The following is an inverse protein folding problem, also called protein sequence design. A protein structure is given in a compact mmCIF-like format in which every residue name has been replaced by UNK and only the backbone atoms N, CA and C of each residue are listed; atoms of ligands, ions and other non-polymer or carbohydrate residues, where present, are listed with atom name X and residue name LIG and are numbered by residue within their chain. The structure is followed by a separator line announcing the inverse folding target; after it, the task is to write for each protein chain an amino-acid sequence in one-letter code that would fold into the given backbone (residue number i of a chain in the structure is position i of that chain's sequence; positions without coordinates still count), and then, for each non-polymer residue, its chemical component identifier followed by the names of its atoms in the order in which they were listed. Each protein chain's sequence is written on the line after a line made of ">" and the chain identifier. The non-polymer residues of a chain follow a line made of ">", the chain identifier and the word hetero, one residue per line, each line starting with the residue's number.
data_IF_017996839435
#
_entry.id   IF_017996839435
#
_cell.length_a   1.000
_cell.length_b   1.000
_cell.length_c   1.000
_cell.angle_alpha   90.00
_cell.angle_beta   90.00
_cell.angle_gamma   90.00
#
_symmetry.space_group_name_H-M   'P 1'
#
loop_
_entity.id
_entity.type
_entity.pdbx_description
1 polymer ?
#
# COMPACT_ATOMS: atom_id res chain seq x y z
N UNK A 1 -12.07 36.00 -22.57
CA UNK A 1 -11.73 34.34 -22.50
C UNK A 1 -11.57 33.98 -20.92
N UNK A 2 -12.63 32.95 -20.51
CA UNK A 2 -12.38 32.94 -19.00
C UNK A 2 -10.82 32.69 -18.53
N UNK A 3 -10.94 32.70 -17.22
CA UNK A 3 -9.62 32.62 -16.76
C UNK A 3 -9.83 31.03 -15.90
N UNK A 4 -8.75 30.47 -16.64
CA UNK A 4 -8.66 29.13 -16.22
C UNK A 4 -7.40 29.11 -15.01
N UNK A 5 -8.68 28.93 -13.97
CA UNK A 5 -7.54 28.36 -12.97
C UNK A 5 -7.49 27.29 -12.35
N UNK A 6 -5.75 26.95 -12.56
CA UNK A 6 -4.65 26.26 -12.92
C UNK A 6 -4.38 25.06 -11.44
N UNK A 7 -4.91 26.01 -10.38
CA UNK A 7 -4.67 25.11 -9.51
C UNK A 7 -5.84 24.36 -8.61
N UNK A 8 -5.14 23.26 -8.67
CA UNK A 8 -6.72 22.26 -8.45
C UNK A 8 -6.13 20.97 -7.45
N UNK A 9 -6.98 20.20 -7.29
CA UNK A 9 -6.99 19.02 -6.21
C UNK A 9 -7.72 17.72 -7.12
N UNK A 10 -7.34 16.50 -7.39
CA UNK A 10 -8.41 15.27 -7.89
C UNK A 10 -7.82 14.29 -7.18
N UNK A 11 -8.28 13.38 -6.61
CA UNK A 11 -8.51 11.87 -6.10
C UNK A 11 -9.73 11.14 -6.37
N UNK A 12 -9.48 10.11 -7.18
CA UNK A 12 -9.87 9.10 -8.26
C UNK A 12 -9.54 7.78 -7.62
N UNK A 13 -10.56 7.14 -7.12
CA UNK A 13 -10.31 5.44 -6.68
C UNK A 13 -11.03 4.07 -7.92
N UNK A 14 -10.03 3.49 -7.94
CA UNK A 14 -10.54 2.31 -9.14
C UNK A 14 -10.75 1.12 -8.02
N UNK A 15 -10.98 0.31 -9.23
CA UNK A 15 -10.79 -1.31 -8.29
C UNK A 15 -10.97 -2.56 -9.62
N UNK A 16 -10.54 -3.27 -9.65
CA UNK A 16 -10.54 -4.27 -10.45
C UNK A 16 -10.27 -5.80 -9.88
N UNK A 17 -11.03 -6.74 -9.74
CA UNK A 17 -10.55 -8.58 -9.30
C UNK A 17 -9.87 -7.63 -8.08
N UNK A 18 -9.19 -8.41 -7.50
CA UNK A 18 -8.51 -8.05 -5.76
C UNK A 18 -7.34 -6.70 -5.99
N UNK A 19 -7.46 -5.60 -7.22
CA UNK A 19 -6.60 -4.62 -7.09
C UNK A 19 -7.36 -3.99 -6.82
N UNK A 20 -7.30 -3.16 -5.97
CA UNK A 20 -7.53 -1.77 -6.06
C UNK A 20 -6.29 -0.47 -5.98
N UNK A 21 -6.35 0.67 -6.59
CA UNK A 21 -6.14 1.92 -6.97
C UNK A 21 -6.47 3.05 -6.37
N UNK A 22 -5.70 4.32 -5.94
CA UNK A 22 -6.52 5.70 -6.13
C UNK A 22 -5.05 6.31 -7.31
N UNK A 23 -5.77 7.09 -7.77
CA UNK A 23 -4.66 8.02 -8.71
C UNK A 23 -5.40 9.68 -7.62
N UNK A 24 -3.86 10.69 -7.36
CA UNK A 24 -4.46 11.48 -7.07
C UNK A 24 -2.70 12.75 -7.61
N UNK A 25 -3.88 13.73 -7.92
CA UNK A 25 -3.34 14.90 -8.86
C UNK A 25 -3.93 16.60 -8.21
N UNK A 26 -2.48 16.90 -8.01
CA UNK A 26 -2.50 18.39 -7.79
C UNK A 26 -1.84 19.37 -8.33
N UNK A 27 -2.42 19.91 -8.82
CA UNK A 27 -1.80 21.31 -10.10
C UNK A 27 -1.78 22.52 -9.63
N UNK A 28 -0.83 22.90 -10.50
CA UNK A 28 -0.42 24.77 -9.71
C UNK A 28 -0.47 25.46 -11.07
N UNK A 29 -0.35 26.85 -11.01
CA UNK A 29 -0.19 27.78 -12.01
C UNK A 29 1.25 27.60 -12.30
N UNK A 30 1.40 27.35 -14.06
CA UNK A 30 3.33 27.30 -14.79
C UNK A 30 2.53 27.98 -15.90
N UNK A 31 4.18 28.36 -16.54
CA UNK A 31 4.09 28.52 -17.99
C UNK A 31 3.81 27.51 -19.31
N UNK A 32 4.76 26.31 -19.16
CA UNK A 32 4.70 25.52 -20.06
C UNK A 32 3.38 24.61 -19.26
N UNK A 33 3.43 23.23 -19.09
CA UNK A 33 3.26 22.11 -19.06
C UNK A 33 3.97 21.69 -18.33
N UNK A 34 4.38 20.80 -17.20
CA UNK A 34 5.52 20.03 -16.67
C UNK A 34 4.75 19.10 -16.03
N UNK A 35 5.07 18.04 -15.37
CA UNK A 35 4.24 16.79 -15.04
C UNK A 35 5.26 15.87 -14.21
N UNK A 36 4.88 15.63 -13.41
CA UNK A 36 5.65 14.79 -12.65
C UNK A 36 4.81 13.15 -12.08
N UNK A 37 5.17 12.21 -13.00
CA UNK A 37 4.59 11.07 -12.11
C UNK A 37 5.09 10.17 -11.73
N UNK A 38 4.67 9.97 -10.15
CA UNK A 38 4.92 8.78 -9.46
C UNK A 38 4.28 7.65 -9.25
N UNK A 39 4.78 6.42 -9.85
CA UNK A 39 4.08 5.40 -10.53
C UNK A 39 4.15 3.79 -9.27
N UNK A 40 4.11 3.41 -8.93
CA UNK A 40 4.33 1.89 -8.44
C UNK A 40 5.20 1.33 -9.13
N UNK A 41 5.99 0.40 -8.47
CA UNK A 41 7.18 -0.57 -9.23
C UNK A 41 6.78 -1.29 -10.13
N UNK A 42 7.15 -1.19 -11.37
CA UNK A 42 6.84 -2.02 -12.70
C UNK A 42 6.30 -1.82 -13.36
N UNK A 43 5.19 -0.33 -12.99
CA UNK A 43 4.39 0.72 -13.99
C UNK A 43 5.06 1.54 -14.67
N UNK A 44 6.53 1.69 -14.95
CA UNK A 44 6.91 3.08 -15.11
C UNK A 44 6.87 2.80 -16.74
N UNK A 45 6.56 1.74 -17.59
CA UNK A 45 6.13 1.68 -18.74
C UNK A 45 5.09 3.00 -19.43
N UNK A 46 4.37 3.02 -18.10
CA UNK A 46 2.87 3.89 -18.39
C UNK A 46 3.09 4.73 -18.63
N UNK A 47 4.50 6.03 -18.03
CA UNK A 47 4.95 7.27 -18.19
C UNK A 47 5.06 7.95 -19.08
N UNK A 48 5.13 7.88 -20.33
CA UNK A 48 4.72 8.34 -21.79
C UNK A 48 3.83 8.40 -22.34
N UNK A 49 2.95 7.05 -22.09
CA UNK A 49 1.54 7.29 -22.53
C UNK A 49 0.39 8.38 -21.58
N UNK A 50 0.45 8.38 -20.06
CA UNK A 50 0.13 9.31 -19.33
C UNK A 50 0.25 11.05 -19.59
N UNK A 51 1.76 11.18 -19.82
CA UNK A 51 1.89 12.21 -20.16
C UNK A 51 1.04 12.49 -21.75
N UNK A 52 1.28 11.83 -22.55
CA UNK A 52 0.66 12.27 -23.59
C UNK A 52 -0.71 12.13 -23.93
N UNK A 53 -1.76 11.69 -22.91
CA UNK A 53 -3.30 11.69 -22.17
C UNK A 53 -3.12 12.93 -21.95
N UNK A 54 -2.46 13.39 -20.49
CA UNK A 54 -2.20 14.81 -19.80
C UNK A 54 -2.39 15.80 -20.59
N UNK A 55 -1.36 16.06 -21.89
CA UNK A 55 -1.09 17.15 -22.78
C UNK A 55 -2.71 17.44 -23.65
N UNK A 56 -3.23 16.27 -23.72
CA UNK A 56 -4.67 16.74 -24.45
C UNK A 56 -5.77 17.27 -23.64
N UNK A 57 -5.38 17.03 -22.05
CA UNK A 57 -6.38 17.61 -21.81
C UNK A 57 -6.00 19.14 -20.83
N UNK A 58 -4.80 19.58 -20.05
CA UNK A 58 -3.32 20.93 -19.90
C UNK A 58 -2.59 21.29 -20.91
N UNK A 59 -2.73 22.27 -21.06
CA UNK A 59 -1.75 23.10 -21.86
C UNK A 59 -0.70 23.46 -21.16
N UNK A 60 -0.96 24.20 -19.84
CA UNK A 60 0.33 24.93 -19.54
C UNK A 60 -0.57 24.30 -17.89
N UNK A 61 0.69 24.02 -16.77
CA UNK A 61 0.63 24.19 -15.29
C UNK A 61 1.80 23.17 -14.97
N UNK A 62 2.23 23.19 -13.83
CA UNK A 62 2.69 22.08 -12.73
C UNK A 62 1.86 21.10 -12.36
N UNK A 63 1.94 19.57 -12.85
CA UNK A 63 1.24 18.58 -12.28
C UNK A 63 1.92 17.56 -11.39
N UNK A 64 1.58 17.17 -9.95
CA UNK A 64 2.21 16.20 -9.17
C UNK A 64 0.83 15.21 -9.44
N UNK A 65 1.27 14.07 -10.00
CA UNK A 65 0.58 12.89 -10.22
C UNK A 65 0.69 11.59 -9.56
N UNK A 66 0.13 11.43 -8.78
CA UNK A 66 0.23 9.91 -8.48
C UNK A 66 -0.59 8.89 -7.94
N UNK A 67 0.05 7.29 -8.60
CA UNK A 67 -0.79 6.43 -8.62
C UNK A 67 -0.41 5.29 -7.62
N UNK A 68 -1.07 4.98 -6.54
CA UNK A 68 -1.11 4.21 -5.17
C UNK A 68 -1.88 2.85 -5.82
N UNK A 69 -1.49 1.58 -5.80
CA UNK A 69 -2.09 0.56 -5.77
C UNK A 69 -1.77 -0.47 -4.66
N UNK A 70 -3.03 -0.50 -4.31
CA UNK A 70 -2.88 -1.96 -2.75
C UNK A 70 -3.24 -2.84 -4.17
N UNK A 71 -2.38 -4.07 -4.37
CA UNK A 71 -2.74 -5.43 -4.50
C UNK A 71 -3.01 -5.77 -3.45
N UNK A 72 -3.62 -5.85 -2.96
CA UNK A 72 -4.77 -7.36 -1.93
C UNK A 72 -3.91 -8.43 -2.73
N UNK A 73 -2.46 -8.60 -2.53
CA UNK A 73 -2.59 -10.09 -2.19
C UNK A 73 -3.35 -10.67 -1.48
N UNK A 74 -4.40 -11.60 -1.59
CA UNK A 74 -5.07 -12.63 -0.86
C UNK A 74 -4.53 -11.97 0.31
N UNK A 75 -5.69 -11.24 1.53
CA UNK A 75 -4.94 -11.67 2.82
C UNK A 75 -3.93 -12.76 3.50
N UNK A 76 -2.89 -12.42 3.51
CA UNK A 76 -2.03 -13.28 3.21
C UNK A 76 -2.81 -14.19 4.18
N UNK A 77 -3.14 -15.77 3.62
CA UNK A 77 -3.49 -16.43 4.41
C UNK A 77 -2.75 -16.72 6.22
N UNK A 78 -3.63 -16.20 7.65
CA UNK A 78 -2.76 -16.48 8.82
C UNK A 78 -1.96 -17.36 8.62
N UNK A 79 -0.84 -17.52 8.33
CA UNK A 79 0.46 -18.59 8.68
C UNK A 79 1.26 -18.13 9.86
N UNK A 80 0.67 -19.70 10.54
CA UNK A 80 1.42 -19.89 11.83
C UNK A 80 3.07 -20.16 11.78
N UNK A 81 3.64 -19.22 12.02
CA UNK A 81 5.40 -19.50 12.29
C UNK A 81 5.50 -21.19 13.16
N UNK A 82 5.64 -22.15 12.51
CA UNK A 82 5.83 -23.72 12.96
C UNK A 82 7.04 -23.45 13.87
N UNK A 83 8.13 -23.06 13.50
CA UNK A 83 9.53 -22.61 13.84
C UNK A 83 9.27 -22.03 15.26
N UNK A 84 8.66 -20.40 15.71
CA UNK A 84 8.60 -19.61 16.99
C UNK A 84 7.45 -20.30 17.41
N UNK A 85 6.35 -21.06 16.94
CA UNK A 85 5.09 -22.11 17.40
C UNK A 85 6.05 -22.88 18.57
N UNK A 86 7.15 -23.32 18.14
CA UNK A 86 7.41 -24.67 18.72
C UNK A 86 8.61 -24.13 19.61
N UNK A 87 9.79 -23.00 19.48
CA UNK A 87 10.11 -22.78 20.24
C UNK A 87 9.45 -22.18 21.62
N UNK A 88 8.25 -21.50 21.63
CA UNK A 88 7.41 -21.77 22.70
C UNK A 88 6.69 -22.38 23.42
N UNK A 89 6.35 -23.34 22.59
CA UNK A 89 6.10 -25.01 23.21
C UNK A 89 6.98 -25.36 24.53
N UNK A 90 8.32 -25.43 23.77
CA UNK A 90 8.96 -26.26 24.23
C UNK A 90 9.52 -25.67 25.65
N UNK A 91 9.30 -23.52 25.79
CA UNK A 91 10.11 -23.05 26.54
C UNK A 91 9.12 -23.39 28.08
N UNK A 92 7.46 -23.02 27.41
CA UNK A 92 6.77 -23.55 28.22
C UNK A 92 6.63 -24.94 28.93
N UNK A 93 7.19 -25.97 28.05
CA UNK A 93 7.37 -27.14 28.34
C UNK A 93 8.55 -27.22 29.84
N UNK A 94 9.51 -26.64 29.85
CA UNK A 94 10.71 -26.28 30.47
C UNK A 94 10.11 -25.32 31.97
N UNK A 95 9.32 -24.55 31.56
CA UNK A 95 9.04 -23.85 32.84
C UNK A 95 7.79 -24.34 33.71
N UNK A 96 6.89 -25.31 33.08
CA UNK A 96 6.64 -26.31 34.13
C UNK A 96 6.96 -27.10 34.60
N UNK A 97 8.43 -28.08 34.26
CA UNK A 97 8.79 -28.56 35.08
C UNK A 97 9.58 -27.64 36.26
N UNK A 98 10.29 -26.66 36.38
CA UNK A 98 10.51 -26.20 37.22
C UNK A 98 9.67 -24.96 38.30
N UNK A 99 8.62 -24.87 38.25
CA UNK A 99 7.57 -24.16 38.59
C UNK A 99 6.02 -24.67 38.35
N UNK A 100 5.02 -25.10 39.76
CA UNK A 100 3.50 -25.59 39.17
C UNK A 100 3.33 -24.05 38.28
N UNK A 101 2.18 -24.03 37.63
CA UNK A 101 1.72 -23.05 36.63
C UNK A 101 0.63 -24.07 35.77
N UNK A 102 -0.16 -22.45 35.47
CA UNK A 102 -1.76 -23.28 34.57
C UNK A 102 -1.22 -23.78 33.55
N UNK A 103 -1.84 -24.48 32.27
CA UNK A 103 -1.89 -24.79 31.18
C UNK A 103 -2.45 -23.46 30.39
N UNK A 104 -0.85 -22.87 29.48
CA UNK A 104 -1.21 -22.31 28.41
C UNK A 104 -2.17 -21.98 28.01
N UNK A 105 -3.20 -20.60 27.43
CA UNK A 105 -4.14 -20.62 26.42
C UNK A 105 -3.57 -20.41 25.17
N UNK A 106 -4.36 -21.13 24.38
CA UNK A 106 -3.73 -21.31 22.41
C UNK A 106 -3.91 -19.93 22.40
N UNK A 107 -4.60 -19.13 22.41
CA UNK A 107 -5.28 -17.41 22.21
C UNK A 107 -3.82 -17.06 22.11
N UNK A 108 -2.84 -17.35 23.53
CA UNK A 108 -1.92 -16.46 24.38
C UNK A 108 -0.18 -16.71 23.69
N UNK A 109 -0.75 -18.08 23.52
CA UNK A 109 0.33 -18.48 22.41
C UNK A 109 0.84 -18.16 21.14
N UNK A 110 -0.45 -18.02 20.43
CA UNK A 110 -0.81 -17.23 19.06
C UNK A 110 -0.74 -15.60 18.65
N UNK A 111 -1.03 -15.16 20.13
CA UNK A 111 -0.62 -13.78 20.51
C UNK A 111 0.75 -13.52 20.16
N UNK A 112 1.84 -14.08 20.49
CA UNK A 112 3.15 -14.05 20.47
C UNK A 112 3.69 -13.36 19.40
N UNK A 113 4.39 -12.65 19.84
CA UNK A 113 5.28 -11.90 18.32
C UNK A 113 5.98 -12.81 17.20
N UNK A 114 5.56 -13.21 16.17
CA UNK A 114 6.89 -13.55 15.69
C UNK A 114 5.75 -15.16 15.44
N UNK A 115 4.64 -15.64 16.15
CA UNK A 115 4.38 -16.90 16.07
C UNK A 115 2.95 -16.84 15.00
N UNK A 116 2.43 -15.68 14.90
CA UNK A 116 1.29 -15.49 13.79
C UNK A 116 1.22 -14.66 13.07
#
# INVERSE_FOLDING_TARGET
>A
MPLNSMTGFARVEGSYGAARWHWELRSVNGKGLDARFRLPPGLDRLDARLRAELARHLRRGNCQITLTMDRTAEASPLRVNREALRAVVDAVGELRRTMETAPPRPEGILALKGVL
#
